data_IF_136034864834
#
_entry.id   IF_136034864834
#
_cell.length_a   1.000
_cell.length_b   1.000
_cell.length_c   1.000
_cell.angle_alpha   90.00
_cell.angle_beta   90.00
_cell.angle_gamma   90.00
#
_symmetry.space_group_name_H-M   'P 1'
#
loop_
_entity.id
_entity.type
_entity.pdbx_description
1 polymer ?
#
# COMPACT_ATOMS: atom_id res chain seq x y z
N UNK A 1 28.77 4.87 25.08
CA UNK A 1 27.76 4.48 24.22
C UNK A 1 27.57 3.14 23.04
N UNK A 2 26.47 2.47 23.31
CA UNK A 2 26.89 1.19 22.78
C UNK A 2 26.73 0.48 21.40
N UNK A 3 27.60 0.67 20.69
CA UNK A 3 27.94 0.44 19.29
C UNK A 3 26.71 -0.67 18.68
N UNK A 4 26.73 -0.52 17.36
CA UNK A 4 25.83 -1.25 16.58
C UNK A 4 26.15 -3.04 17.09
N UNK A 5 27.06 -3.37 17.67
CA UNK A 5 27.34 -4.89 17.48
C UNK A 5 26.78 -5.27 19.45
N UNK A 6 26.90 -4.27 19.95
CA UNK A 6 26.36 -4.15 21.18
C UNK A 6 24.65 -4.20 21.38
N UNK A 7 24.10 -3.88 20.02
CA UNK A 7 22.53 -3.68 19.94
C UNK A 7 21.83 -4.96 19.18
N UNK A 8 22.13 -6.17 19.49
CA UNK A 8 21.42 -7.37 19.51
C UNK A 8 21.17 -7.71 17.83
N UNK A 9 22.00 -7.10 16.96
CA UNK A 9 21.79 -7.71 15.51
C UNK A 9 20.71 -6.37 14.73
N UNK A 10 19.78 -5.92 15.41
CA UNK A 10 18.39 -5.68 15.01
C UNK A 10 18.73 -4.03 14.52
N UNK A 11 18.89 -3.92 12.76
CA UNK A 11 19.07 -2.56 12.41
C UNK A 11 18.06 -1.46 12.33
N UNK A 12 17.15 -2.21 11.65
CA UNK A 12 15.26 -2.04 11.17
C UNK A 12 14.98 -2.28 12.14
N UNK A 13 14.06 -1.83 13.03
CA UNK A 13 13.51 -2.35 14.49
C UNK A 13 11.96 -2.32 14.15
N UNK A 14 11.31 -1.82 13.23
CA UNK A 14 9.75 -1.78 12.86
C UNK A 14 9.56 -1.21 11.47
N UNK A 15 8.67 -1.29 10.62
CA UNK A 15 8.71 -0.58 9.77
C UNK A 15 7.17 0.76 9.85
N UNK A 16 7.64 2.01 9.41
CA UNK A 16 7.62 3.55 9.49
C UNK A 16 5.97 3.28 8.64
N UNK A 17 6.53 3.76 7.47
CA UNK A 17 5.84 4.35 6.06
C UNK A 17 6.35 3.58 5.12
N UNK A 18 5.66 4.10 3.96
CA UNK A 18 5.90 3.96 2.22
C UNK A 18 5.59 4.90 2.26
N UNK A 19 6.43 6.08 1.45
CA UNK A 19 6.30 7.36 0.69
C UNK A 19 5.55 6.68 -1.29
N UNK A 20 4.57 7.52 -1.01
CA UNK A 20 3.94 7.57 -1.87
C UNK A 20 4.18 8.76 -3.04
N UNK A 21 4.38 8.89 -4.14
CA UNK A 21 4.87 10.23 -4.63
C UNK A 21 3.41 10.69 -5.99
N UNK A 22 2.90 11.78 -6.02
CA UNK A 22 1.55 11.55 -6.66
C UNK A 22 2.03 12.84 -7.12
N UNK A 23 0.92 13.22 -8.37
CA UNK A 23 1.13 14.26 -9.06
C UNK A 23 -0.11 15.70 -9.10
N UNK A 24 -1.09 14.73 -8.14
CA UNK A 24 -2.21 16.23 -7.54
C UNK A 24 -2.66 15.59 -6.10
N UNK A 25 -2.53 16.52 -5.16
CA UNK A 25 -2.27 16.40 -3.77
C UNK A 25 -3.97 16.36 -2.93
N UNK A 26 -4.85 17.53 -3.67
CA UNK A 26 -6.36 17.13 -3.49
C UNK A 26 -7.32 15.92 -3.77
N UNK A 27 -6.94 15.18 -5.25
CA UNK A 27 -7.11 14.23 -5.39
C UNK A 27 -6.23 12.78 -4.85
N UNK A 28 -5.35 12.83 -4.63
CA UNK A 28 -4.82 11.94 -3.93
C UNK A 28 -4.76 11.91 -2.34
N UNK A 29 -4.96 13.12 -1.94
CA UNK A 29 -5.77 13.11 -0.67
C UNK A 29 -6.89 13.02 -0.40
N UNK A 30 -7.52 12.77 -1.43
CA UNK A 30 -9.41 12.51 -1.41
C UNK A 30 -9.56 10.90 -1.49
N UNK A 31 -8.54 10.29 -2.46
CA UNK A 31 -8.48 8.69 -3.00
C UNK A 31 -7.99 7.94 -1.28
N UNK A 32 -7.13 8.44 -0.39
CA UNK A 32 -6.48 7.57 0.40
C UNK A 32 -7.42 7.89 1.75
N UNK A 33 -8.35 9.27 1.83
CA UNK A 33 -9.33 9.08 2.74
C UNK A 33 -10.45 8.79 2.78
N UNK A 34 -10.69 7.91 1.46
CA UNK A 34 -11.57 7.16 1.19
C UNK A 34 -11.32 5.39 1.92
N UNK A 35 -9.83 5.39 1.65
CA UNK A 35 -9.10 4.12 2.03
C UNK A 35 -9.21 4.10 3.55
N UNK A 36 -9.82 5.17 4.39
CA UNK A 36 -9.69 4.84 6.06
C UNK A 36 -8.04 6.46 6.43
N UNK A 37 -7.48 6.47 5.48
CA UNK A 37 -6.21 7.68 5.78
C UNK A 37 -6.97 9.16 6.48
N UNK A 38 -5.98 9.83 7.37
CA UNK A 38 -6.39 10.82 7.60
C UNK A 38 -5.09 11.60 7.50
N UNK A 39 -4.90 12.79 6.76
CA UNK A 39 -3.80 13.82 7.41
C UNK A 39 -3.79 14.11 8.64
N UNK A 40 -2.40 13.70 9.25
CA UNK A 40 -1.60 13.91 10.74
C UNK A 40 -1.21 15.35 10.59
N UNK A 41 0.03 15.75 9.45
CA UNK A 41 1.00 16.24 9.48
C UNK A 41 1.25 16.74 8.06
N UNK A 42 1.41 18.24 8.22
CA UNK A 42 2.15 18.63 6.65
C UNK A 42 3.68 19.14 6.75
N UNK A 43 4.32 18.36 6.32
CA UNK A 43 5.79 18.35 6.38
C UNK A 43 5.91 20.17 6.13
N UNK A 44 6.59 21.12 6.29
CA UNK A 44 6.30 22.47 6.37
C UNK A 44 6.79 23.19 4.84
N UNK A 45 7.26 22.57 4.06
CA UNK A 45 7.64 22.74 2.63
C UNK A 45 6.90 23.13 1.73
N UNK A 46 5.69 21.87 2.28
CA UNK A 46 4.29 21.46 1.21
C UNK A 46 4.78 20.59 0.56
N UNK A 47 5.76 19.74 0.62
CA UNK A 47 5.82 18.85 -1.13
C UNK A 47 5.47 17.59 0.21
N UNK A 48 5.21 17.10 1.10
CA UNK A 48 4.90 15.71 1.81
C UNK A 48 3.94 15.93 2.38
N UNK A 49 3.10 14.70 3.19
CA UNK A 49 2.33 14.36 4.75
C UNK A 49 2.50 13.31 4.86
N UNK A 50 1.62 13.31 6.22
CA UNK A 50 1.73 11.95 6.53
C UNK A 50 -0.05 11.63 6.77
N UNK A 51 -0.44 10.55 6.62
CA UNK A 51 -1.70 10.58 6.24
C UNK A 51 -1.59 8.53 7.75
N UNK A 52 -2.24 8.52 8.06
CA UNK A 52 -2.35 7.45 9.02
C UNK A 52 -4.38 7.33 9.50
N UNK A 53 -4.24 5.44 9.10
CA UNK A 53 -5.54 5.17 9.85
C UNK A 53 -5.71 5.07 10.69
N UNK A 54 -7.06 4.86 11.01
CA UNK A 54 -7.17 4.76 13.03
C UNK A 54 -6.48 3.15 13.50
N UNK A 55 -6.42 2.07 12.83
CA UNK A 55 -6.01 1.07 13.03
C UNK A 55 -3.67 1.39 13.18
N UNK A 56 -3.66 2.68 12.99
CA UNK A 56 -2.23 2.89 13.01
C UNK A 56 -0.85 2.95 11.78
N UNK A 57 -2.11 2.42 10.55
CA UNK A 57 -1.15 2.59 8.90
C UNK A 57 -0.58 3.72 8.69
N UNK A 58 0.56 3.80 8.19
CA UNK A 58 0.99 5.37 7.86
C UNK A 58 1.51 5.15 6.67
N UNK A 59 1.03 6.23 5.67
CA UNK A 59 2.15 6.63 4.69
C UNK A 59 2.22 8.18 4.46
N UNK A 60 3.49 8.15 3.85
CA UNK A 60 3.07 9.54 3.20
C UNK A 60 2.81 9.93 1.96
N UNK A 61 2.39 10.86 1.65
CA UNK A 61 2.44 11.13 0.58
C UNK A 61 3.10 12.71 0.12
N UNK A 62 3.53 12.22 -1.16
CA UNK A 62 5.06 13.14 -1.62
C UNK A 62 4.28 13.53 -3.39
N UNK A 63 4.16 15.35 -2.75
CA UNK A 63 3.38 16.20 -3.68
C UNK A 63 4.20 16.66 -5.33
N UNK A 64 5.03 16.03 -5.87
CA UNK A 64 6.62 16.44 -6.38
C UNK A 64 6.28 15.57 -7.88
N UNK A 65 4.91 14.85 -8.04
CA UNK A 65 5.24 14.15 -8.91
C UNK A 65 4.66 14.78 -10.04
N UNK A 66 5.43 14.21 -11.52
CA UNK A 66 4.61 14.75 -12.66
C UNK A 66 3.24 13.89 -13.19
N UNK A 67 2.29 15.06 -13.49
CA UNK A 67 1.18 14.46 -14.29
C UNK A 67 1.48 13.72 -15.55
N UNK A 68 1.16 12.13 -15.56
CA UNK A 68 1.38 11.76 -16.40
C UNK A 68 -0.42 11.15 -17.27
N UNK A 69 -0.59 11.15 -18.16
CA UNK A 69 -1.49 11.43 -18.86
C UNK A 69 -1.85 10.29 -19.37
N UNK A 70 -1.16 9.02 -19.27
CA UNK A 70 -1.53 7.39 -19.39
C UNK A 70 -1.52 6.78 -18.33
N UNK A 71 -1.24 7.52 -17.11
CA UNK A 71 -1.88 6.78 -16.09
C UNK A 71 -0.78 5.48 -15.74
N UNK A 72 0.53 5.63 -16.31
CA UNK A 72 1.24 4.05 -16.40
C UNK A 72 1.96 4.06 -15.22
N UNK A 73 1.97 2.95 -14.95
CA UNK A 73 2.81 2.53 -13.88
C UNK A 73 4.32 1.87 -14.10
N UNK A 74 5.60 2.67 -14.08
CA UNK A 74 6.60 2.29 -14.71
C UNK A 74 7.58 1.31 -14.48
N UNK A 75 7.51 0.38 -12.91
CA UNK A 75 8.13 -0.54 -13.01
C UNK A 75 6.83 -1.99 -13.45
N UNK A 76 5.57 -1.96 -13.14
CA UNK A 76 4.72 -2.65 -13.70
C UNK A 76 4.32 -3.32 -14.50
N UNK A 77 4.40 -2.29 -15.55
CA UNK A 77 3.64 -1.57 -17.05
C UNK A 77 4.19 -2.01 -18.07
N UNK A 78 5.77 -1.53 -17.80
CA UNK A 78 6.54 -1.94 -19.13
C UNK A 78 7.19 -3.19 -19.24
N UNK A 79 7.53 -3.46 -20.37
CA UNK A 79 8.09 -4.91 -21.12
C UNK A 79 9.01 -5.82 -20.42
N UNK A 80 9.96 -4.61 -19.87
CA UNK A 80 11.38 -4.89 -19.62
C UNK A 80 10.66 -4.15 -17.68
N UNK A 81 11.00 -5.54 -16.98
CA UNK A 81 10.74 -4.98 -15.54
C UNK A 81 12.33 -4.55 -15.05
N UNK A 82 11.94 -3.44 -14.48
CA UNK A 82 13.24 -2.86 -13.72
C UNK A 82 13.27 -3.18 -12.13
N UNK A 83 14.13 -3.19 -11.28
CA UNK A 83 14.40 -3.26 -9.97
C UNK A 83 13.28 -2.10 -9.06
N UNK A 84 12.79 -2.10 -7.74
CA UNK A 84 12.54 -1.17 -7.40
C UNK A 84 11.33 -1.79 -6.30
N UNK A 85 10.62 -0.90 -5.73
CA UNK A 85 9.68 -1.12 -4.68
C UNK A 85 8.25 -0.78 -5.65
N UNK A 86 7.67 -1.77 -6.14
CA UNK A 86 6.24 -1.74 -6.44
C UNK A 86 5.19 -1.54 -6.25
N UNK A 87 4.92 -1.84 -5.12
CA UNK A 87 3.96 -1.48 -4.28
C UNK A 87 3.58 -1.61 -2.75
N UNK A 88 2.88 -1.08 -1.64
CA UNK A 88 2.67 -1.46 -0.38
C UNK A 88 1.48 -2.81 -0.34
N UNK A 89 1.14 -3.35 0.60
CA UNK A 89 0.82 -4.10 0.63
C UNK A 89 -0.23 -4.27 2.14
N UNK A 90 -1.68 -4.18 2.25
CA UNK A 90 -2.19 -3.75 3.42
C UNK A 90 -2.96 -5.14 3.57
N UNK A 91 -3.53 -4.80 5.14
CA UNK A 91 -4.14 -6.04 5.71
C UNK A 91 -5.55 -5.50 5.02
N UNK A 92 -6.62 -6.57 5.44
CA UNK A 92 -8.08 -6.04 5.30
C UNK A 92 -8.97 -7.30 5.91
N UNK A 93 -10.08 -6.65 6.52
CA UNK A 93 -10.70 -7.94 7.31
C UNK A 93 -11.08 -9.22 6.12
N UNK A 94 -12.12 -8.61 5.17
CA UNK A 94 -12.83 -9.46 4.29
C UNK A 94 -12.37 -9.21 2.71
N UNK A 95 -12.25 -9.78 2.34
CA UNK A 95 -11.66 -9.75 0.69
C UNK A 95 -13.30 -9.48 -0.19
N UNK A 96 -14.11 -10.05 -0.07
CA UNK A 96 -15.73 -10.30 -0.75
C UNK A 96 -16.58 -8.70 -0.21
N UNK A 97 -16.19 -8.01 0.92
CA UNK A 97 -16.72 -7.00 1.50
C UNK A 97 -15.84 -5.54 1.09
N UNK A 98 -14.83 -6.32 1.06
CA UNK A 98 -14.05 -4.85 0.27
C UNK A 98 -13.88 -4.55 -0.71
N UNK A 99 -14.24 -5.59 -2.12
CA UNK A 99 -14.75 -5.81 -3.30
C UNK A 99 -15.96 -5.10 -3.74
N UNK A 100 -16.50 -5.75 -2.50
CA UNK A 100 -18.06 -4.75 -2.96
C UNK A 100 -18.35 -3.28 -2.56
N UNK A 101 -17.19 -2.91 -1.51
CA UNK A 101 -17.03 -1.95 -1.16
C UNK A 101 -16.45 -0.92 -2.88
N UNK A 102 -15.41 -1.56 -2.80
CA UNK A 102 -14.55 -0.83 -4.44
C UNK A 102 -15.89 -0.71 -5.42
N UNK A 103 -16.37 -1.74 -5.20
CA UNK A 103 -17.33 -1.66 -6.59
C UNK A 103 -18.34 -0.30 -6.82
N UNK A 104 -19.02 -0.13 -5.06
CA UNK A 104 -19.96 0.83 -4.37
C UNK A 104 -19.11 2.19 -4.88
N UNK A 105 -17.43 2.14 -4.82
CA UNK A 105 -16.77 3.68 -4.78
C UNK A 105 -16.95 4.27 -6.15
N UNK A 106 -16.64 3.07 -7.24
CA UNK A 106 -16.04 3.07 -8.63
C UNK A 106 -14.53 3.25 -8.84
N UNK A 107 -13.96 1.87 -7.74
CA UNK A 107 -12.47 1.86 -7.87
C UNK A 107 -12.74 0.90 -8.53
N UNK A 108 -11.70 0.49 -9.46
CA UNK A 108 -11.69 -0.56 -10.35
C UNK A 108 -10.57 -1.46 -10.12
N UNK A 109 -10.70 -2.33 -9.08
CA UNK A 109 -9.57 -3.91 -9.11
C UNK A 109 -9.00 -4.59 -10.71
N UNK A 110 -7.59 -3.91 -9.85
CA UNK A 110 -6.95 -4.03 -11.40
C UNK A 110 -6.57 -5.63 -11.63
N UNK A 111 -6.01 -6.46 -10.68
CA UNK A 111 -5.75 -7.69 -10.02
C UNK A 111 -6.39 -8.32 -9.11
N UNK A 112 -7.00 -9.96 -9.27
CA UNK A 112 -7.75 -10.54 -8.39
C UNK A 112 -9.42 -10.18 -8.13
N UNK A 113 -9.47 -10.72 -7.19
CA UNK A 113 -8.73 -11.76 -5.63
C UNK A 113 -8.22 -13.19 -6.33
N UNK A 114 -7.21 -13.18 -6.02
CA UNK A 114 -6.50 -14.72 -6.09
C UNK A 114 -5.84 -14.87 -4.95
N UNK A 115 -5.73 -15.87 -4.86
CA UNK A 115 -4.62 -16.78 -3.53
C UNK A 115 -3.63 -16.82 -3.71
N UNK A 116 -2.92 -15.90 -2.97
CA UNK A 116 -1.14 -15.62 -3.51
C UNK A 116 -0.66 -16.26 -2.28
N UNK A 117 -0.14 -17.52 -2.63
CA UNK A 117 0.60 -18.28 -1.72
C UNK A 117 -0.43 -19.38 -0.66
N UNK A 118 -0.32 -20.25 0.40
CA UNK A 118 -1.04 -20.77 0.99
C UNK A 118 -1.36 -19.35 2.79
N UNK A 119 -0.87 -18.53 2.59
CA UNK A 119 -1.44 -17.52 3.79
C UNK A 119 -2.24 -16.61 3.94
N UNK A 120 -2.81 -16.01 2.08
CA UNK A 120 -3.54 -15.16 2.04
C UNK A 120 -4.16 -14.80 0.72
N UNK A 121 -5.29 -14.32 0.77
CA UNK A 121 -6.09 -13.59 -0.43
C UNK A 121 -6.23 -12.56 -0.45
N UNK A 122 -5.65 -12.13 -2.03
CA UNK A 122 -5.27 -10.32 -2.54
C UNK A 122 -5.71 -10.32 -3.66
N UNK A 123 -6.49 -8.48 -3.61
CA UNK A 123 -6.59 -8.15 -4.84
C UNK A 123 -5.10 -6.80 -5.13
N UNK A 124 -5.91 -6.28 -6.06
CA UNK A 124 -5.17 -5.03 -6.46
C UNK A 124 -5.78 -3.52 -7.17
N UNK A 125 -5.50 -2.64 -6.77
CA UNK A 125 -6.13 -1.24 -7.23
C UNK A 125 -5.20 -0.60 -7.31
N UNK A 126 -5.62 0.57 -8.24
CA UNK A 126 -4.11 1.77 -8.43
C UNK A 126 -4.80 3.11 -7.91
N UNK A 127 -4.14 4.27 -7.31
CA UNK A 127 -4.90 5.37 -6.89
C UNK A 127 -4.50 6.14 -7.99
N UNK A 128 -4.83 7.51 -8.25
CA UNK A 128 -5.42 8.40 -9.25
C UNK A 128 -4.02 8.29 -10.53
N UNK A 129 -2.59 8.15 -10.16
CA UNK A 129 -1.37 8.38 -10.54
C UNK A 129 -0.96 6.70 -11.24
N UNK A 130 -1.85 5.82 -10.70
CA UNK A 130 -1.61 4.66 -11.19
C UNK A 130 -0.54 3.91 -10.57
N UNK A 131 -0.31 4.14 -9.26
CA UNK A 131 0.46 3.93 -8.51
C UNK A 131 -0.30 2.05 -7.92
N UNK A 132 0.06 1.18 -7.30
CA UNK A 132 -0.41 -0.34 -7.03
C UNK A 132 -0.50 -0.38 -5.82
N UNK A 133 -1.58 -0.77 -5.16
CA UNK A 133 -2.14 -1.07 -4.18
C UNK A 133 -2.49 -2.61 -3.53
N UNK A 134 -1.65 -3.34 -2.88
CA UNK A 134 -2.36 -4.80 -2.82
C UNK A 134 -2.87 -4.87 -1.08
N UNK A 135 -4.00 -5.35 -1.16
CA UNK A 135 -5.02 -5.79 -0.35
C UNK A 135 -5.47 -7.18 0.02
N UNK A 136 -4.83 -7.21 0.91
CA UNK A 136 -4.71 -8.65 1.79
C UNK A 136 -5.68 -9.14 2.82
N UNK A 137 -6.40 -10.32 2.73
CA UNK A 137 -7.39 -11.23 3.62
C UNK A 137 -6.37 -11.96 4.08
N UNK A 138 -5.73 -11.96 5.04
CA UNK A 138 -5.65 -13.51 5.79
C UNK A 138 -6.14 -14.67 5.80
N UNK A 139 -5.89 -15.92 5.74
CA UNK A 139 -5.76 -16.99 5.69
C UNK A 139 -5.95 -17.97 6.85
N UNK A 140 -6.63 -18.54 7.38
CA UNK A 140 -6.44 -18.73 9.02
C UNK A 140 -5.19 -19.98 8.53
N UNK A 141 -4.71 -19.99 9.45
CA UNK A 141 -3.60 -21.58 9.41
C UNK A 141 -4.06 -22.75 9.10
N UNK A 142 -3.49 -23.06 8.47
CA UNK A 142 -4.04 -24.23 8.16
C UNK A 142 -2.62 -25.25 9.28
N UNK A 143 -4.09 -25.82 10.39
CA UNK A 143 -3.97 -26.84 11.09
C UNK A 143 -2.84 -27.71 10.37
N UNK A 144 -1.77 -27.91 10.45
CA UNK A 144 -0.80 -29.07 10.12
C UNK A 144 -1.15 -30.35 10.82
N UNK A 145 -2.92 -30.82 9.99
CA UNK A 145 -2.92 -32.58 10.39
C UNK A 145 -1.39 -33.31 9.38
N UNK A 146 -0.25 -33.60 10.92
CA UNK A 146 0.66 -34.04 10.47
C UNK A 146 0.04 -35.77 9.88
N UNK A 147 -0.21 -35.79 9.10
CA UNK A 147 -0.04 -37.04 8.11
C UNK A 147 0.92 -37.36 8.75
N UNK A 148 1.18 -38.40 9.68
CA UNK A 148 2.38 -39.28 9.34
C UNK A 148 2.15 -40.37 8.17
#
# INVERSE_FOLDING_TARGET
MSTLSDVNTQIALAYDHVGIRVSNRREAIRFYERLGFKETYRIPEGEANEMVTSAGVRINLIFNGAKNRDVKNLLLDETIKRPGITHPAFIIHDIDEFQNWLLKEGIKVTEGPKKLGPRRVALFIRDPDGNVLEFNQLLPEETKHETI
#
